data_IF_663987334556
#
_entry.id   IF_663987334556
#
_cell.length_a   1.000
_cell.length_b   1.000
_cell.length_c   1.000
_cell.angle_alpha   90.00
_cell.angle_beta   90.00
_cell.angle_gamma   90.00
#
_symmetry.space_group_name_H-M   'P 1'
#
loop_
_entity.id
_entity.type
_entity.pdbx_description
1 polymer ?
#
# COMPACT_ATOMS: atom_id res chain seq x y z
N UNK A 1 -9.77 38.70 -46.51
CA UNK A 1 -10.02 38.74 -45.04
C UNK A 1 -9.76 37.27 -44.73
N UNK A 2 -8.73 36.85 -44.70
CA UNK A 2 -8.13 35.66 -44.36
C UNK A 2 -7.78 34.53 -43.00
N UNK A 3 -9.12 33.95 -43.01
CA UNK A 3 -9.12 33.50 -41.01
C UNK A 3 -8.19 32.48 -41.49
N UNK A 4 -7.11 32.32 -40.52
CA UNK A 4 -6.14 31.16 -40.46
C UNK A 4 -6.88 30.08 -39.54
N UNK A 5 -7.06 29.26 -39.72
CA UNK A 5 -7.54 28.02 -38.55
C UNK A 5 -6.23 27.62 -38.16
N UNK A 6 -5.96 27.51 -36.61
CA UNK A 6 -5.31 27.28 -35.69
C UNK A 6 -5.82 25.95 -35.53
N UNK A 7 -5.17 24.90 -36.29
CA UNK A 7 -5.34 23.52 -35.29
C UNK A 7 -4.52 23.03 -34.58
N UNK A 8 -5.05 23.11 -33.08
CA UNK A 8 -4.29 22.25 -32.21
C UNK A 8 -4.27 21.07 -31.96
N UNK A 9 -3.34 20.32 -32.41
CA UNK A 9 -2.98 18.68 -32.13
C UNK A 9 -3.01 18.58 -31.02
N UNK A 10 -4.03 18.04 -30.44
CA UNK A 10 -4.13 17.41 -28.82
C UNK A 10 -3.23 16.27 -29.33
N UNK A 11 -2.15 16.23 -28.62
CA UNK A 11 -1.29 14.76 -28.63
C UNK A 11 -1.62 14.12 -27.30
N UNK A 12 -2.51 12.78 -27.30
CA UNK A 12 -2.77 12.33 -26.29
C UNK A 12 -0.96 11.99 -25.26
N UNK A 13 -1.10 12.78 -24.22
CA UNK A 13 -0.12 11.87 -23.33
C UNK A 13 -0.21 10.97 -22.96
N UNK A 14 0.82 9.78 -23.10
CA UNK A 14 0.24 8.39 -22.50
C UNK A 14 0.81 8.48 -21.15
N UNK A 15 -0.07 8.25 -20.51
CA UNK A 15 0.12 8.26 -19.00
C UNK A 15 0.37 6.79 -18.89
N UNK A 16 1.49 6.58 -18.53
CA UNK A 16 2.15 5.59 -18.22
C UNK A 16 1.57 4.69 -17.24
N UNK A 17 1.21 3.40 -17.09
CA UNK A 17 0.62 3.23 -15.93
C UNK A 17 1.22 2.46 -14.44
N UNK A 18 2.53 3.94 -14.11
CA UNK A 18 3.28 3.90 -12.67
C UNK A 18 2.83 3.77 -11.43
N UNK A 19 1.23 3.63 -11.36
CA UNK A 19 0.95 3.79 -10.44
C UNK A 19 0.77 5.09 -9.43
N UNK A 20 0.50 5.01 -8.13
CA UNK A 20 0.90 6.28 -7.58
C UNK A 20 2.32 7.33 -7.09
N UNK A 21 3.45 5.87 -7.46
CA UNK A 21 4.55 6.41 -7.26
C UNK A 21 4.98 6.65 -8.79
N UNK A 22 4.46 6.97 -9.96
CA UNK A 22 4.58 7.81 -10.90
C UNK A 22 4.24 9.16 -10.91
N UNK A 23 3.72 9.49 -9.84
CA UNK A 23 3.40 10.93 -9.69
C UNK A 23 5.00 12.10 -9.75
N UNK A 24 6.07 11.36 -9.33
CA UNK A 24 7.25 11.81 -9.31
C UNK A 24 8.14 11.97 -10.43
N UNK A 25 7.31 11.35 -11.58
CA UNK A 25 8.30 11.16 -12.97
C UNK A 25 9.55 12.26 -13.12
N UNK A 26 9.28 13.65 -12.79
CA UNK A 26 10.33 14.77 -13.13
C UNK A 26 10.93 14.78 -12.01
N UNK A 27 12.31 14.13 -11.85
CA UNK A 27 13.44 14.65 -10.79
C UNK A 27 13.33 15.92 -10.01
N UNK A 28 12.85 16.39 -9.34
CA UNK A 28 12.50 17.50 -8.64
C UNK A 28 14.09 17.83 -7.35
N UNK A 29 14.51 18.19 -8.17
CA UNK A 29 16.30 18.53 -7.54
C UNK A 29 16.22 19.27 -5.94
N UNK A 30 14.69 19.66 -5.55
CA UNK A 30 14.78 20.59 -4.40
C UNK A 30 14.03 19.57 -3.31
N UNK A 31 13.61 17.84 -3.24
CA UNK A 31 13.23 17.18 -2.39
C UNK A 31 14.59 16.48 -2.01
N UNK A 32 14.33 16.38 -0.15
CA UNK A 32 15.54 15.06 0.10
C UNK A 32 15.18 13.63 -0.09
N UNK A 33 16.51 12.76 -0.20
CA UNK A 33 15.97 11.69 -0.59
C UNK A 33 17.02 10.78 0.07
N UNK A 34 16.09 9.37 0.68
CA UNK A 34 16.79 8.84 1.20
C UNK A 34 18.08 8.19 1.23
N UNK A 35 18.96 7.99 2.93
CA UNK A 35 19.84 7.96 2.78
C UNK A 35 20.36 6.83 3.82
N UNK A 36 20.99 5.62 3.22
CA UNK A 36 21.47 4.78 3.92
C UNK A 36 22.12 4.94 5.70
N UNK A 37 21.42 4.49 6.32
CA UNK A 37 21.91 4.29 7.68
C UNK A 37 21.33 5.91 8.61
N UNK A 38 20.00 6.11 8.18
CA UNK A 38 19.26 6.71 8.81
C UNK A 38 18.09 6.42 9.63
N UNK A 39 18.35 6.39 10.95
CA UNK A 39 17.28 5.96 12.30
C UNK A 39 15.94 6.60 12.50
N UNK A 40 14.94 5.85 12.40
CA UNK A 40 13.54 6.59 12.42
C UNK A 40 13.57 6.68 14.08
N UNK A 41 12.71 7.56 14.09
CA UNK A 41 12.81 8.49 15.24
C UNK A 41 10.94 8.90 16.04
N UNK A 42 10.52 7.77 16.15
CA UNK A 42 9.03 7.18 16.70
C UNK A 42 9.43 8.51 17.99
N UNK A 43 7.56 8.84 18.21
CA UNK A 43 6.94 9.54 17.25
C UNK A 43 6.86 10.14 16.13
N UNK A 44 7.97 10.98 16.30
CA UNK A 44 8.15 11.54 14.92
C UNK A 44 7.44 11.03 13.36
N UNK A 45 8.34 10.07 12.91
CA UNK A 45 8.08 9.42 11.82
C UNK A 45 6.44 8.86 11.36
N UNK A 46 5.47 9.09 12.33
CA UNK A 46 5.02 8.49 12.32
C UNK A 46 4.20 9.77 11.23
N UNK A 47 4.17 11.02 11.61
CA UNK A 47 3.53 11.98 11.02
C UNK A 47 4.46 12.02 9.60
N UNK A 48 3.81 13.05 9.17
CA UNK A 48 4.16 13.84 7.11
C UNK A 48 5.53 14.05 7.17
N UNK A 49 6.73 13.82 5.97
CA UNK A 49 7.68 14.35 5.78
C UNK A 49 7.36 15.54 4.41
N UNK A 50 7.45 16.96 5.24
CA UNK A 50 7.03 17.65 4.03
C UNK A 50 8.72 17.45 3.16
N UNK A 51 9.56 17.96 3.48
CA UNK A 51 10.56 17.87 2.59
C UNK A 51 10.69 16.66 1.77
N UNK A 52 9.92 15.46 2.10
CA UNK A 52 9.52 14.23 0.96
C UNK A 52 8.32 14.47 0.04
N UNK A 53 8.68 13.95 -1.61
CA UNK A 53 8.03 14.30 -2.50
C UNK A 53 6.41 13.35 -2.25
N UNK A 54 6.31 11.84 -1.80
CA UNK A 54 5.83 10.80 -1.65
C UNK A 54 6.06 10.57 -0.65
N UNK A 55 4.42 10.27 0.16
CA UNK A 55 4.66 9.56 0.94
C UNK A 55 2.78 8.50 1.25
N UNK A 56 3.09 7.28 1.82
CA UNK A 56 1.97 6.67 2.37
C UNK A 56 1.67 6.19 3.71
N UNK A 57 0.26 6.19 4.30
CA UNK A 57 -0.25 5.02 5.21
C UNK A 57 -1.07 4.20 4.64
N UNK A 58 -0.75 3.29 4.52
CA UNK A 58 -1.27 1.88 3.85
C UNK A 58 -1.55 0.74 5.18
N UNK A 59 -2.92 0.65 5.31
CA UNK A 59 -3.26 -0.32 6.21
C UNK A 59 -3.91 -1.57 5.53
N UNK A 60 -3.85 -2.50 5.55
CA UNK A 60 -4.69 -3.94 5.01
C UNK A 60 -5.07 -4.41 5.48
N UNK A 61 -5.83 -5.29 5.87
CA UNK A 61 -6.31 -6.45 6.81
C UNK A 61 -7.19 -7.53 6.21
N UNK A 62 -6.81 -9.03 7.02
CA UNK A 62 -7.78 -10.22 6.41
C UNK A 62 -8.08 -10.45 7.70
N UNK A 63 -9.76 -11.15 7.44
CA UNK A 63 -10.99 -10.94 8.03
C UNK A 63 -11.39 -12.14 8.27
N UNK A 64 -11.88 -12.54 9.56
CA UNK A 64 -12.68 -13.77 9.13
C UNK A 64 -14.29 -12.99 9.84
N UNK A 65 -15.54 -13.17 9.33
CA UNK A 65 -16.74 -12.96 9.98
C UNK A 65 -17.24 -13.69 10.59
N UNK A 66 -18.42 -13.50 11.33
CA UNK A 66 -18.95 -14.24 12.53
C UNK A 66 -20.16 -15.60 12.08
N UNK A 67 -20.14 -14.87 10.40
CA UNK A 67 -20.81 -15.53 9.52
C UNK A 67 -19.95 -16.52 8.97
N UNK A 68 -18.47 -16.35 9.49
CA UNK A 68 -17.52 -18.14 8.87
C UNK A 68 -16.88 -17.48 7.44
N UNK A 69 -17.18 -16.12 7.14
CA UNK A 69 -16.70 -16.30 5.59
C UNK A 69 -15.62 -15.26 5.95
N UNK A 70 -14.54 -15.03 4.77
CA UNK A 70 -13.90 -14.19 4.62
C UNK A 70 -13.88 -12.72 4.07
N UNK A 71 -12.71 -12.14 4.70
CA UNK A 71 -13.34 -10.61 4.15
C UNK A 71 -11.85 -9.88 4.24
N UNK A 72 -11.80 -9.05 3.73
CA UNK A 72 -10.65 -8.24 3.19
C UNK A 72 -11.02 -6.56 3.38
N UNK A 73 -10.14 -6.13 4.03
CA UNK A 73 -10.42 -4.07 4.28
C UNK A 73 -8.99 -3.55 3.73
N UNK A 74 -9.04 -2.32 3.13
CA UNK A 74 -7.76 -1.90 2.84
C UNK A 74 -8.19 -0.62 3.42
N UNK A 75 -6.95 0.79 3.66
CA UNK A 75 -6.99 1.89 4.18
C UNK A 75 -5.98 2.43 3.76
N UNK A 76 -6.09 3.20 2.98
CA UNK A 76 -4.29 3.85 2.20
C UNK A 76 -4.89 5.55 2.19
N UNK A 77 -4.12 6.54 2.74
CA UNK A 77 -3.48 8.15 2.53
C UNK A 77 -2.75 8.26 2.02
N UNK A 78 -2.33 8.70 0.96
CA UNK A 78 -1.35 8.99 0.29
C UNK A 78 -1.26 10.71 0.14
N UNK A 79 0.08 11.37 0.03
CA UNK A 79 0.43 12.34 0.24
C UNK A 79 1.58 13.07 -0.70
N UNK A 80 1.04 13.78 -1.56
CA UNK A 80 2.17 14.32 -2.80
C UNK A 80 2.25 15.97 -2.71
N UNK A 81 3.65 15.99 -2.48
CA UNK A 81 4.49 17.31 -2.73
C UNK A 81 4.78 17.97 -4.48
N UNK A 82 4.18 19.00 -4.42
CA UNK A 82 4.36 19.75 -5.46
C UNK A 82 5.60 20.38 -5.17
N UNK A 83 5.83 21.03 -3.95
CA UNK A 83 6.94 21.65 -3.53
C UNK A 83 7.61 21.10 -2.10
N UNK A 84 8.51 21.12 -1.88
CA UNK A 84 9.29 20.70 -0.67
C UNK A 84 9.04 21.94 0.85
N UNK A 85 7.66 21.80 0.80
CA UNK A 85 7.23 23.07 1.86
C UNK A 85 5.81 22.67 2.18
N UNK A 86 5.23 23.05 3.49
CA UNK A 86 3.84 22.75 3.87
C UNK A 86 3.87 24.65 4.17
N UNK A 87 2.52 25.36 3.46
CA UNK A 87 1.90 26.38 4.37
C UNK A 87 0.46 26.06 4.89
N UNK A 88 0.28 26.33 5.82
CA UNK A 88 -0.91 26.11 6.97
C UNK A 88 -2.40 27.10 5.85
N UNK A 89 -2.15 27.19 4.91
CA UNK A 89 -3.13 28.02 3.91
C UNK A 89 -3.46 27.39 2.62
N UNK A 90 -4.77 27.68 2.05
CA UNK A 90 -5.09 26.86 0.98
C UNK A 90 -4.24 27.13 0.08
N UNK A 91 -3.23 27.69 -0.09
CA UNK A 91 -1.78 27.56 -1.69
C UNK A 91 -1.40 27.12 -1.19
N UNK A 92 -1.43 25.94 0.30
CA UNK A 92 -0.48 24.49 -0.11
C UNK A 92 -0.28 23.68 -1.21
N UNK A 93 1.19 23.18 -1.45
CA UNK A 93 1.55 22.57 -2.49
C UNK A 93 1.57 21.30 -2.33
N UNK A 94 0.99 20.86 -0.91
CA UNK A 94 0.88 19.05 -0.77
C UNK A 94 -0.55 19.09 -1.32
N UNK A 95 -1.09 17.79 -1.64
CA UNK A 95 -1.76 16.83 -1.99
C UNK A 95 -2.36 15.49 -1.07
N UNK A 96 -3.38 15.19 -1.24
CA UNK A 96 -3.95 14.04 -0.21
C UNK A 96 -4.82 13.48 -1.24
N UNK A 97 -4.61 12.15 -1.19
CA UNK A 97 -5.33 11.14 -1.84
C UNK A 97 -6.00 10.03 -1.35
N UNK A 98 -7.37 9.33 -0.89
CA UNK A 98 -7.12 8.64 -0.01
C UNK A 98 -8.13 7.06 -0.78
N UNK A 99 -7.76 6.32 -0.40
CA UNK A 99 -8.56 4.57 -0.82
C UNK A 99 -8.97 3.83 0.07
N UNK A 100 -10.22 3.20 0.31
CA UNK A 100 -10.45 2.37 1.15
C UNK A 100 -11.19 1.34 0.46
N UNK A 101 -11.22 0.32 0.71
CA UNK A 101 -12.21 -0.82 0.50
C UNK A 101 -12.55 -1.91 1.40
N UNK A 102 -13.18 -2.63 0.94
CA UNK A 102 -13.89 -3.96 1.29
C UNK A 102 -14.42 -5.10 0.44
N UNK A 103 -13.53 -6.30 0.31
CA UNK A 103 -13.06 -7.30 0.08
C UNK A 103 -13.86 -8.43 0.06
N UNK A 104 -15.01 -9.25 -0.09
CA UNK A 104 -15.28 -10.44 0.07
C UNK A 104 -15.46 -11.48 -0.87
N UNK A 105 -15.48 -12.96 -1.02
CA UNK A 105 -15.70 -13.65 -1.96
C UNK A 105 -16.71 -13.61 -3.32
N UNK A 106 -17.35 -12.51 -3.01
CA UNK A 106 -18.66 -12.21 -4.01
C UNK A 106 -18.77 -11.01 -4.34
N UNK A 107 -17.81 -9.75 -3.70
CA UNK A 107 -18.00 -8.21 -3.93
C UNK A 107 -16.51 -7.54 -3.74
N UNK A 108 -16.18 -6.40 -4.06
CA UNK A 108 -15.41 -5.93 -3.90
C UNK A 108 -16.04 -4.29 -4.00
N UNK A 109 -16.05 -4.07 -2.52
CA UNK A 109 -16.54 -2.27 -2.40
C UNK A 109 -15.26 -1.26 -2.22
N UNK A 110 -15.51 0.05 -3.27
CA UNK A 110 -14.22 0.84 -3.02
C UNK A 110 -14.73 2.37 -2.92
N UNK A 111 -13.42 3.07 -2.69
CA UNK A 111 -14.14 4.22 -2.69
C UNK A 111 -12.85 5.27 -3.01
N UNK A 112 -12.77 6.14 -3.37
CA UNK A 112 -11.60 7.37 -3.39
C UNK A 112 -11.91 8.68 -2.89
N UNK A 113 -10.93 9.42 -2.18
CA UNK A 113 -10.99 11.20 -1.61
C UNK A 113 -9.64 11.62 -2.49
N UNK A 114 -10.40 12.61 -2.85
CA UNK A 114 -8.98 14.05 -2.83
C UNK A 114 -9.15 14.77 -1.89
N UNK A 115 -8.28 15.41 -1.23
CA UNK A 115 -8.13 16.31 -0.15
C UNK A 115 -6.71 17.26 -0.40
N UNK A 116 -7.24 18.74 -0.21
CA UNK A 116 -5.86 19.40 -0.56
C UNK A 116 -5.55 20.01 1.26
N UNK A 117 -4.04 20.06 1.43
CA UNK A 117 -3.10 20.37 2.70
C UNK A 117 -3.77 22.07 3.26
N UNK A 118 -3.68 22.12 4.76
CA UNK A 118 -4.24 23.53 4.87
C UNK A 118 -5.44 24.07 4.69
N UNK A 119 -6.52 23.35 4.77
CA UNK A 119 -8.08 22.95 4.39
C UNK A 119 -8.27 22.27 6.18
N UNK A 120 -7.56 21.76 6.65
CA UNK A 120 -8.05 21.21 7.75
C UNK A 120 -9.22 19.50 6.91
N UNK A 121 -9.04 19.51 6.14
CA UNK A 121 -9.84 17.98 4.87
C UNK A 121 -9.18 17.28 5.04
N UNK A 122 -7.86 16.98 5.03
CA UNK A 122 -7.12 16.04 5.17
C UNK A 122 -5.61 16.25 5.58
N UNK A 123 -4.98 14.97 6.44
CA UNK A 123 -3.75 15.55 7.08
C UNK A 123 -3.04 14.08 8.01
N UNK A 124 -2.15 14.73 8.34
CA UNK A 124 -1.66 13.77 9.61
C UNK A 124 -1.14 14.09 10.97
N UNK A 125 -1.06 13.82 11.76
CA UNK A 125 -0.84 14.36 13.15
C UNK A 125 0.24 13.16 13.60
N UNK A 126 1.54 13.76 14.33
CA UNK A 126 2.29 12.22 14.80
C UNK A 126 2.02 11.92 16.11
N UNK A 127 1.35 12.80 16.92
CA UNK A 127 1.13 13.30 18.74
C UNK A 127 0.27 14.38 18.51
N UNK A 128 -1.47 13.25 19.29
CA UNK A 128 -1.67 11.99 19.08
C UNK A 128 -1.64 11.72 17.60
N UNK A 129 -1.31 10.37 17.62
CA UNK A 129 -1.18 9.95 16.12
C UNK A 129 -2.67 10.06 15.20
N UNK A 130 -2.95 10.63 14.40
CA UNK A 130 -4.21 10.94 13.83
C UNK A 130 -3.98 11.18 12.26
N UNK A 131 -4.38 9.96 11.16
CA UNK A 131 -4.35 10.62 9.82
C UNK A 131 -5.78 10.17 9.25
N UNK A 132 -6.20 11.26 8.20
CA UNK A 132 -7.77 11.72 7.91
C UNK A 132 -8.14 11.91 6.48
N UNK A 133 -8.26 11.51 6.15
CA UNK A 133 -9.61 12.35 4.49
C UNK A 133 -11.30 12.43 4.82
N UNK A 134 -11.38 14.00 4.52
CA UNK A 134 -13.05 13.38 5.29
C UNK A 134 -13.08 13.20 6.46
N UNK A 135 -14.29 12.30 6.56
CA UNK A 135 -14.68 11.31 7.63
C UNK A 135 -14.18 10.49 7.59
N UNK A 136 -13.06 9.63 7.10
CA UNK A 136 -12.15 8.99 7.21
C UNK A 136 -10.89 8.64 8.05
N UNK A 137 -10.70 7.86 9.01
CA UNK A 137 -9.57 8.37 9.94
C UNK A 137 -8.93 6.81 10.69
N UNK A 138 -7.54 7.20 10.52
CA UNK A 138 -6.87 6.47 11.26
C UNK A 138 -6.23 6.48 12.70
N UNK A 139 -6.81 6.57 13.38
CA UNK A 139 -6.21 7.33 15.43
C UNK A 139 -5.86 6.50 16.02
N UNK A 140 -4.49 6.97 16.38
CA UNK A 140 -3.59 6.28 17.47
C UNK A 140 -4.94 6.51 19.19
N UNK A 141 -4.57 5.41 19.65
CA UNK A 141 -5.25 5.62 21.42
C UNK A 141 -4.13 6.30 21.92
N UNK A 142 -3.68 7.15 22.79
CA UNK A 142 -2.78 7.48 23.71
C UNK A 142 -2.58 6.34 24.81
N UNK A 143 -2.04 5.68 24.76
CA UNK A 143 -1.38 4.70 25.80
C UNK A 143 -0.28 5.33 26.61
N UNK A 144 0.01 5.04 27.80
CA UNK A 144 0.83 6.01 29.10
C UNK A 144 1.82 5.16 28.91
N UNK A 145 3.04 5.66 27.63
CA UNK A 145 4.39 4.43 27.53
C UNK A 145 5.04 4.06 26.64
N UNK A 146 3.42 3.75 25.38
CA UNK A 146 3.29 2.78 24.56
C UNK A 146 3.46 3.33 23.15
N UNK A 147 4.34 2.93 21.95
CA UNK A 147 3.89 3.74 20.56
C UNK A 147 2.45 4.51 20.32
N UNK A 148 2.34 5.14 19.53
CA UNK A 148 1.36 5.73 18.96
C UNK A 148 0.56 4.89 18.10
N UNK A 149 1.14 3.99 17.64
CA UNK A 149 0.90 2.80 16.47
C UNK A 149 0.31 1.41 17.32
N UNK A 150 0.70 1.30 18.58
CA UNK A 150 -0.28 0.07 19.36
C UNK A 150 -1.27 -0.26 19.69
N UNK A 151 -2.39 0.62 19.45
CA UNK A 151 -3.88 0.99 19.56
C UNK A 151 -4.44 1.79 18.75
N UNK A 152 -5.00 0.97 17.38
CA UNK A 152 -5.87 2.53 16.36
C UNK A 152 -7.35 1.77 16.11
N UNK A 153 -7.51 2.78 16.04
CA UNK A 153 -9.03 3.11 15.55
C UNK A 153 -9.04 3.26 14.03
N UNK A 154 -9.77 2.45 13.25
CA UNK A 154 -9.74 2.60 12.03
C UNK A 154 -10.95 3.10 11.54
N UNK A 155 -11.52 3.80 10.46
CA UNK A 155 -12.98 3.95 9.99
C UNK A 155 -12.77 4.61 8.51
N UNK A 156 -13.48 3.67 7.57
CA UNK A 156 -13.83 4.30 6.32
C UNK A 156 -15.30 4.06 5.93
N UNK A 157 -15.99 4.94 4.84
CA UNK A 157 -16.73 4.43 3.84
C UNK A 157 -17.42 4.88 2.93
N UNK A 158 -18.22 3.97 1.94
CA UNK A 158 -18.43 4.54 0.70
C UNK A 158 -19.73 4.95 0.50
N UNK A 159 -20.49 4.78 -0.66
CA UNK A 159 -21.91 4.90 -0.86
C UNK A 159 -22.86 4.08 0.22
N UNK A 160 -22.84 2.61 0.21
CA UNK A 160 -23.64 1.59 0.85
C UNK A 160 -22.73 0.62 1.21
N UNK A 161 -21.28 1.12 1.66
CA UNK A 161 -20.30 0.26 2.96
C UNK A 161 -19.63 1.24 3.89
N UNK A 162 -19.50 0.24 5.14
CA UNK A 162 -18.61 1.42 5.91
C UNK A 162 -17.98 0.43 6.77
N UNK A 163 -16.20 0.58 7.09
CA UNK A 163 -16.07 -0.46 8.14
C UNK A 163 -15.27 0.60 9.72
N UNK A 164 -15.67 0.51 10.89
CA UNK A 164 -15.12 0.12 11.74
C UNK A 164 -14.09 -0.65 12.55
N UNK A 165 -12.79 -0.53 12.61
CA UNK A 165 -11.80 -1.55 12.92
C UNK A 165 -10.70 -0.99 14.40
N UNK A 166 -10.61 -1.67 15.28
CA UNK A 166 -9.89 -1.63 16.41
C UNK A 166 -9.24 -2.82 16.20
N UNK A 167 -7.64 -1.87 15.94
CA UNK A 167 -6.41 -2.69 16.26
C UNK A 167 -5.39 -2.71 17.59
N UNK A 168 -4.87 -3.96 17.54
CA UNK A 168 -4.05 -3.89 18.51
C UNK A 168 -2.98 -4.74 18.30
N UNK A 169 -1.50 -4.04 18.72
CA UNK A 169 -0.02 -4.84 17.88
C UNK A 169 0.20 -5.56 19.34
N UNK A 170 0.81 -6.45 18.40
CA UNK A 170 0.77 -7.75 19.55
C UNK A 170 2.56 -7.70 19.30
N UNK A 171 3.29 -6.92 18.92
CA UNK A 171 4.58 -7.00 18.44
C UNK A 171 5.20 -5.57 18.03
N UNK A 172 6.70 -5.72 17.42
CA UNK A 172 7.42 -4.37 17.44
C UNK A 172 6.76 -3.67 16.08
N UNK A 173 7.22 -2.49 15.79
CA UNK A 173 7.31 -2.02 14.89
C UNK A 173 8.73 -2.62 13.76
N UNK A 174 8.72 -2.69 12.30
CA UNK A 174 9.88 -3.68 11.67
C UNK A 174 10.20 -2.34 10.66
N UNK A 175 11.83 -1.91 10.53
CA UNK A 175 11.57 -1.59 9.86
C UNK A 175 12.43 -2.36 8.23
N UNK A 176 11.63 -2.00 7.44
CA UNK A 176 11.97 -2.89 6.39
C UNK A 176 13.32 -2.80 5.79
N UNK A 177 13.84 -3.76 4.65
CA UNK A 177 15.35 -3.57 3.85
C UNK A 177 16.23 -3.70 5.45
N UNK A 178 17.25 -2.60 4.71
CA UNK A 178 18.29 -2.41 5.34
C UNK A 178 18.25 -1.27 6.24
N UNK A 179 17.22 -1.72 7.62
CA UNK A 179 17.27 -0.96 8.72
C UNK A 179 16.30 0.48 8.62
N UNK A 180 15.42 0.02 7.30
CA UNK A 180 14.39 1.17 7.12
C UNK A 180 14.62 1.45 5.54
N UNK A 181 15.90 0.98 5.32
CA UNK A 181 16.25 1.54 3.87
C UNK A 181 16.34 0.64 2.87
N UNK A 182 14.75 1.52 2.21
CA UNK A 182 14.25 0.07 0.90
C UNK A 182 15.03 0.04 -0.34
N UNK A 183 15.27 0.01 -1.15
CA UNK A 183 16.07 -0.23 -2.37
C UNK A 183 14.85 -0.63 -3.24
N UNK A 184 14.53 0.01 -4.61
CA UNK A 184 13.64 -0.29 -5.15
C UNK A 184 14.25 -0.58 -7.07
N UNK A 185 15.26 -0.24 -7.24
CA UNK A 185 16.05 -0.78 -8.11
C UNK A 185 17.72 -0.84 -8.38
N UNK A 186 18.43 -1.02 -8.70
CA UNK A 186 19.82 -1.36 -9.33
C UNK A 186 19.98 -0.33 -9.18
N UNK A 187 19.72 1.22 -10.00
CA UNK A 187 20.06 2.28 -9.82
C UNK A 187 19.68 2.65 -8.70
N UNK A 188 19.33 2.14 -7.63
CA UNK A 188 19.36 2.46 -6.19
C UNK A 188 18.41 3.96 -5.91
N UNK A 189 17.29 3.70 -6.60
CA UNK A 189 15.96 4.48 -6.00
C UNK A 189 15.39 3.75 -4.70
N UNK A 190 15.38 4.30 -3.89
CA UNK A 190 14.94 3.73 -2.47
C UNK A 190 13.79 4.27 -1.68
N UNK A 191 13.49 4.00 -0.77
CA UNK A 191 12.24 4.27 0.36
C UNK A 191 12.98 4.53 1.74
N UNK A 192 12.54 5.10 2.71
CA UNK A 192 12.14 5.08 3.94
C UNK A 192 11.20 4.26 4.39
N UNK A 193 11.24 3.11 4.75
CA UNK A 193 10.03 2.44 5.22
C UNK A 193 9.85 1.51 5.98
N UNK A 194 8.76 1.53 7.17
CA UNK A 194 8.49 0.37 8.30
C UNK A 194 7.12 0.13 8.38
N UNK A 195 6.87 -1.03 8.78
CA UNK A 195 5.51 -1.81 8.81
C UNK A 195 5.45 -1.91 10.37
N UNK A 196 4.20 -2.30 10.65
CA UNK A 196 3.10 -2.58 12.05
C UNK A 196 2.72 -3.97 11.52
N UNK A 197 3.42 -5.43 11.27
CA UNK A 197 2.55 -6.17 10.81
C UNK A 197 1.88 -7.35 11.83
N UNK A 198 2.05 -6.79 12.78
CA UNK A 198 1.77 -7.55 14.25
C UNK A 198 0.27 -7.41 15.05
N UNK A 199 -0.98 -6.87 13.98
CA UNK A 199 -2.14 -6.47 14.33
C UNK A 199 -3.16 -7.21 14.64
N UNK A 200 -3.85 -7.41 15.72
CA UNK A 200 -5.30 -8.29 16.27
C UNK A 200 -5.93 -7.08 15.77
N UNK A 201 -6.97 -7.85 15.14
CA UNK A 201 -8.03 -6.76 14.49
C UNK A 201 -9.46 -7.35 15.22
N UNK A 202 -10.28 -6.50 15.77
CA UNK A 202 -11.86 -6.83 15.96
C UNK A 202 -12.57 -5.51 15.32
N UNK A 203 -13.99 -5.94 15.26
CA UNK A 203 -14.72 -4.79 14.51
C UNK A 203 -15.81 -5.49 14.11
N UNK A 204 -16.54 -4.15 12.89
CA UNK A 204 -17.32 -4.69 12.10
C UNK A 204 -17.57 -4.10 10.70
N UNK A 205 -18.17 -4.75 9.70
CA UNK A 205 -18.18 -4.50 8.44
C UNK A 205 -19.72 -4.15 8.23
N UNK A 206 -20.19 -2.88 7.65
CA UNK A 206 -21.58 -2.92 7.23
C UNK A 206 -21.13 -2.66 5.71
N UNK A 207 -22.48 -3.87 5.05
CA UNK A 207 -22.07 -4.02 3.99
C UNK A 207 -24.01 -3.89 3.66
N UNK A 208 -24.02 -4.01 2.24
CA UNK A 208 -25.60 -3.65 1.72
C UNK A 208 -26.38 -5.04 2.34
N UNK A 209 -25.67 -6.47 2.59
CA UNK A 209 -25.88 -7.43 2.54
C UNK A 209 -26.67 -7.52 4.38
N UNK A 210 -25.81 -6.30 4.89
CA UNK A 210 -26.09 -6.53 6.47
C UNK A 210 -24.52 -5.98 7.09
N UNK A 211 -24.78 -6.18 8.68
CA UNK A 211 -23.23 -5.91 9.72
C UNK A 211 -23.07 -7.15 9.81
N UNK A 212 -21.55 -6.87 9.37
CA UNK A 212 -21.06 -8.62 9.74
C UNK A 212 -19.88 -8.16 10.87
N UNK A 213 -19.57 -8.59 11.96
CA UNK A 213 -18.94 -8.83 13.08
C UNK A 213 -17.57 -9.65 12.77
N UNK A 214 -16.53 -8.91 12.59
CA UNK A 214 -15.26 -9.62 12.12
C UNK A 214 -13.77 -9.23 12.90
N UNK A 215 -13.45 -10.67 12.66
CA UNK A 215 -11.61 -10.80 13.61
C UNK A 215 -10.57 -10.68 12.74
N UNK A 216 -9.79 -10.65 13.13
CA UNK A 216 -8.11 -10.82 12.05
C UNK A 216 -6.70 -10.13 12.38
N UNK A 217 -6.53 -10.46 11.23
CA UNK A 217 -5.12 -9.47 11.53
C UNK A 217 -5.38 -8.44 10.54
N UNK A 218 -3.47 -7.45 10.77
CA UNK A 218 -3.61 -6.61 9.95
C UNK A 218 -2.22 -6.44 9.51
N UNK A 219 -1.45 -5.57 8.68
CA UNK A 219 -0.49 -4.99 8.05
C UNK A 219 -0.63 -3.53 8.08
N UNK A 220 0.12 -2.84 8.63
CA UNK A 220 0.42 -1.44 8.36
C UNK A 220 1.58 -1.36 7.80
N UNK A 221 1.67 -0.40 6.63
CA UNK A 221 3.03 0.16 6.19
C UNK A 221 2.93 1.87 6.06
N UNK A 222 4.33 2.09 6.83
CA UNK A 222 4.55 3.98 6.27
C UNK A 222 5.86 3.75 5.54
N UNK A 223 5.50 4.57 4.34
CA UNK A 223 6.74 4.65 3.38
C UNK A 223 6.56 6.33 2.71
N UNK A 224 8.38 6.88 2.47
CA UNK A 224 8.34 7.98 2.11
C UNK A 224 9.53 8.09 1.07
N UNK A 225 9.47 8.88 0.15
CA UNK A 225 10.22 8.91 -0.91
C UNK A 225 10.43 10.18 -1.12
N UNK A 226 11.06 10.38 -2.53
CA UNK A 226 11.13 11.74 -3.86
C UNK A 226 11.65 11.05 -4.89
N UNK A 227 12.38 9.88 -4.97
CA UNK A 227 12.55 9.49 -5.87
C UNK A 227 11.46 8.25 -6.38
N UNK A 228 11.00 8.74 -8.05
CA UNK A 228 10.49 7.91 -8.82
C UNK A 228 10.93 6.56 -9.23
N UNK A 229 10.05 5.88 -9.24
CA UNK A 229 10.28 4.41 -10.46
C UNK A 229 11.27 4.77 -11.20
N UNK A 230 12.06 4.17 -11.72
CA UNK A 230 12.92 4.00 -12.60
C UNK A 230 12.10 3.70 -14.19
N UNK A 231 12.62 4.77 -14.93
CA UNK A 231 12.16 5.26 -16.36
C UNK A 231 11.62 3.57 -17.11
N UNK A 232 12.17 2.53 -17.23
CA UNK A 232 11.54 1.22 -17.27
C UNK A 232 10.59 -0.02 -16.44
N UNK A 233 10.75 0.50 -15.85
CA UNK A 233 9.55 0.10 -14.61
C UNK A 233 8.54 0.23 -14.96
N UNK A 234 7.53 -0.78 -15.26
CA UNK A 234 6.32 -1.14 -15.36
C UNK A 234 5.41 -0.81 -14.43
N UNK A 235 5.51 -1.07 -13.23
CA UNK A 235 4.55 -0.91 -12.21
C UNK A 235 4.93 -2.30 -11.03
N UNK A 236 4.48 -2.87 -10.39
CA UNK A 236 4.63 -3.82 -8.74
C UNK A 236 3.60 -4.50 -8.51
N UNK A 237 4.41 -5.64 -8.15
CA UNK A 237 3.54 -6.61 -7.38
C UNK A 237 4.05 -6.50 -5.86
N UNK A 238 3.02 -6.84 -4.52
CA UNK A 238 3.55 -6.05 -3.77
C UNK A 238 2.46 -7.10 -2.76
N UNK A 239 3.42 -8.03 -2.06
CA UNK A 239 2.90 -9.14 -0.85
C UNK A 239 3.03 -8.84 0.47
N UNK A 240 2.12 -8.89 1.66
CA UNK A 240 2.47 -8.85 3.16
C UNK A 240 2.00 -10.26 3.34
N UNK A 241 2.51 -11.10 4.12
CA UNK A 241 2.37 -12.91 3.97
C UNK A 241 2.23 -12.71 6.05
N UNK A 242 1.46 -13.52 6.33
CA UNK A 242 1.24 -13.93 7.47
C UNK A 242 0.95 -15.05 7.79
N UNK A 243 1.94 -16.29 8.11
CA UNK A 243 2.58 -16.98 8.34
C UNK A 243 1.71 -17.90 9.72
N UNK A 244 0.98 -19.04 9.24
CA UNK A 244 -0.03 -19.74 10.78
C UNK A 244 1.49 -19.92 12.08
N UNK A 245 2.59 -19.91 11.28
CA UNK A 245 3.68 -20.30 12.38
C UNK A 245 4.08 -18.80 13.13
N UNK A 246 3.64 -17.82 13.13
CA UNK A 246 3.24 -16.26 13.56
C UNK A 246 4.77 -15.67 12.61
N UNK A 247 5.56 -16.41 11.84
CA UNK A 247 6.57 -15.67 11.15
C UNK A 247 5.51 -14.75 10.19
N UNK A 248 6.45 -13.88 9.51
CA UNK A 248 5.74 -12.66 8.19
C UNK A 248 6.88 -12.46 7.38
N UNK A 249 6.41 -12.17 6.06
CA UNK A 249 6.94 -11.65 4.84
C UNK A 249 6.43 -10.23 4.36
N UNK A 250 6.79 -9.33 4.05
CA UNK A 250 6.80 -8.20 3.20
C UNK A 250 7.82 -8.56 1.68
N UNK A 251 7.16 -8.55 0.81
CA UNK A 251 8.01 -8.67 -0.25
C UNK A 251 7.51 -7.94 -1.84
N UNK A 252 8.45 -7.93 -2.60
CA UNK A 252 7.18 -7.51 -3.61
C UNK A 252 8.77 -7.41 -5.22
N UNK A 253 8.14 -7.29 -5.89
CA UNK A 253 8.63 -7.52 -7.88
C UNK A 253 8.46 -5.77 -7.94
N UNK A 254 9.06 -5.31 -8.85
CA UNK A 254 9.04 -4.43 -9.41
C UNK A 254 9.51 -4.45 -10.97
N UNK A 255 8.46 -4.66 -12.02
CA UNK A 255 8.34 -5.34 -13.24
C UNK A 255 9.27 -4.00 -14.47
N UNK A 256 9.96 -4.74 -14.70
CA UNK A 256 10.89 -3.91 -16.07
C UNK A 256 10.32 -4.51 -17.25
N UNK A 257 10.27 -3.29 -18.31
CA UNK A 257 9.97 -3.68 -19.46
C UNK A 257 10.28 -4.73 -20.53
N UNK A 258 11.76 -4.66 -20.53
CA UNK A 258 12.48 -5.45 -20.73
C UNK A 258 13.06 -7.09 -20.35
N UNK A 259 12.37 -6.94 -19.58
CA UNK A 259 12.06 -8.83 -18.65
C UNK A 259 12.78 -9.03 -17.13
N UNK A 260 13.73 -8.71 -17.00
CA UNK A 260 14.47 -8.62 -15.26
C UNK A 260 13.75 -8.18 -14.46
N UNK A 261 12.72 -8.44 -13.95
CA UNK A 261 11.97 -7.92 -12.55
C UNK A 261 12.90 -7.64 -11.59
N UNK A 262 12.94 -6.79 -10.93
CA UNK A 262 13.53 -6.48 -9.54
C UNK A 262 13.29 -7.07 -8.03
N UNK A 263 13.23 -7.42 -7.30
CA UNK A 263 12.66 -8.51 -6.08
C UNK A 263 13.31 -7.70 -5.22
N UNK A 264 13.07 -7.73 -4.06
CA UNK A 264 13.47 -7.38 -2.71
C UNK A 264 12.32 -7.70 -1.65
N UNK A 265 12.55 -8.11 -0.09
CA UNK A 265 11.52 -7.98 0.70
C UNK A 265 12.28 -7.65 2.01
N UNK A 266 11.84 -8.44 2.95
CA UNK A 266 12.02 -7.99 4.50
C UNK A 266 10.99 -9.99 5.10
N UNK A 267 11.72 -10.91 5.57
CA UNK A 267 11.45 -11.81 6.33
C UNK A 267 11.65 -11.87 7.75
N UNK A 268 10.55 -11.95 8.97
CA UNK A 268 9.93 -11.52 9.80
C UNK A 268 10.17 -12.07 10.61
N UNK A 269 10.89 -12.79 11.67
CA UNK A 269 10.40 -14.04 12.67
C UNK A 269 9.59 -13.85 13.45
N UNK A 270 9.18 -14.65 14.41
CA UNK A 270 7.75 -14.54 15.09
C UNK A 270 7.73 -13.59 15.69
N UNK A 271 9.14 -13.29 16.63
CA UNK A 271 9.50 -12.00 17.58
C UNK A 271 9.37 -10.67 17.53
N UNK A 272 8.97 -10.39 15.73
CA UNK A 272 9.77 -9.61 15.22
C UNK A 272 10.80 -9.14 14.99
N UNK A 273 11.75 -9.65 14.59
CA UNK A 273 13.08 -9.76 14.22
C UNK A 273 13.44 -9.37 12.51
N UNK A 274 13.60 -8.39 11.86
CA UNK A 274 13.59 -8.35 10.56
C UNK A 274 14.88 -8.86 9.95
N UNK A 275 14.99 -9.56 8.54
CA UNK A 275 15.97 -10.06 8.02
C UNK A 275 15.75 -9.43 6.39
N UNK A 276 16.60 -8.78 6.18
CA UNK A 276 16.41 -8.00 4.45
C UNK A 276 16.77 -9.03 3.67
N UNK A 277 15.68 -9.05 2.62
CA UNK A 277 16.16 -10.14 1.47
C UNK A 277 17.57 -9.86 0.92
N UNK A 278 18.17 -10.88 0.37
CA UNK A 278 19.54 -10.29 -0.63
C UNK A 278 18.38 -9.79 -1.65
N UNK A 279 19.04 -9.56 -2.63
CA UNK A 279 18.40 -8.62 -4.41
C UNK A 279 18.24 -9.98 -5.00
N UNK A 280 17.06 -10.47 -5.56
CA UNK A 280 16.47 -11.20 -6.17
C UNK A 280 16.55 -12.48 -5.52
N UNK A 281 16.68 -12.91 -4.40
CA UNK A 281 16.40 -13.97 -3.86
C UNK A 281 14.88 -14.10 -3.91
N UNK A 282 13.91 -13.40 -3.75
CA UNK A 282 12.68 -13.94 -3.91
C UNK A 282 12.12 -13.81 -5.27
N UNK A 283 11.64 -15.24 -5.74
CA UNK A 283 11.43 -15.50 -6.91
C UNK A 283 9.74 -15.44 -7.15
N UNK A 284 9.05 -14.59 -8.08
CA UNK A 284 7.92 -13.99 -7.98
C UNK A 284 7.58 -14.60 -9.63
N UNK A 285 5.98 -15.96 -9.60
CA UNK A 285 6.30 -16.03 -10.97
C UNK A 285 4.52 -16.02 -10.64
N UNK A 286 3.76 -15.40 -11.76
CA UNK A 286 2.21 -15.39 -12.19
C UNK A 286 2.14 -17.00 -12.65
N UNK A 287 0.85 -17.56 -11.80
CA UNK A 287 0.20 -19.03 -12.33
C UNK A 287 -1.25 -18.90 -13.21
N UNK A 288 -2.05 -17.95 -12.74
CA UNK A 288 -3.25 -18.00 -12.64
C UNK A 288 -3.67 -16.59 -13.53
N UNK A 289 -4.66 -15.95 -14.24
CA UNK A 289 -4.79 -14.53 -14.61
C UNK A 289 -6.39 -14.85 -14.39
N UNK A 290 -6.82 -13.78 -14.30
CA UNK A 290 -8.38 -13.70 -14.48
C UNK A 290 -8.72 -12.10 -15.60
N UNK A 291 -9.78 -11.96 -16.45
CA UNK A 291 -9.97 -10.94 -17.18
C UNK A 291 -10.92 -10.47 -15.68
N UNK A 292 -10.02 -8.51 -15.43
CA UNK A 292 -11.01 -8.09 -14.77
C UNK A 292 -11.29 -6.97 -15.56
N UNK A 293 -12.16 -6.35 -15.75
CA UNK A 293 -12.64 -5.60 -16.70
C UNK A 293 -12.18 -4.99 -17.89
N UNK A 294 -11.60 -6.05 -18.64
CA UNK A 294 -10.99 -6.48 -19.68
C UNK A 294 -9.55 -6.05 -19.89
N UNK A 295 -8.59 -6.26 -18.77
CA UNK A 295 -7.51 -6.79 -18.49
C UNK A 295 -7.30 -8.22 -17.75
N UNK A 296 -5.93 -8.46 -18.35
CA UNK A 296 -5.44 -9.69 -17.85
C UNK A 296 -4.87 -9.72 -16.75
N UNK A 297 -4.98 -9.90 -15.70
CA UNK A 297 -4.79 -9.76 -14.25
C UNK A 297 -3.88 -10.87 -13.75
N UNK A 298 -3.17 -11.33 -13.07
CA UNK A 298 -2.88 -12.31 -12.44
C UNK A 298 -2.75 -12.32 -11.16
N UNK A 299 -3.99 -12.86 -11.09
CA UNK A 299 -4.27 -13.79 -9.75
C UNK A 299 -4.24 -14.34 -8.72
N UNK A 300 -3.25 -15.49 -8.93
CA UNK A 300 -2.28 -16.60 -8.37
C UNK A 300 -0.87 -16.85 -8.53
N UNK A 301 -0.25 -16.68 -7.63
CA UNK A 301 1.14 -16.07 -7.71
C UNK A 301 1.84 -17.83 -6.76
N UNK A 302 3.03 -17.87 -7.51
CA UNK A 302 4.27 -19.04 -6.58
C UNK A 302 5.05 -17.88 -6.30
N UNK A 303 5.25 -17.66 -5.19
CA UNK A 303 6.40 -17.07 -4.41
C UNK A 303 7.53 -18.24 -4.02
N UNK A 304 9.06 -18.16 -4.08
CA UNK A 304 9.49 -18.94 -4.24
C UNK A 304 10.94 -17.96 -3.60
N UNK A 305 11.41 -18.75 -2.11
CA UNK A 305 12.96 -18.12 -1.09
C UNK A 305 13.55 -19.29 -0.43
N UNK A 306 14.02 -19.41 -2.01
CA UNK A 306 15.05 -21.23 -1.25
C UNK A 306 15.78 -21.19 -0.09
N UNK A 307 16.17 -19.78 0.41
CA UNK A 307 16.84 -19.41 2.11
C UNK A 307 16.37 -19.50 2.88
N UNK A 308 15.04 -19.83 2.93
CA UNK A 308 13.82 -20.06 3.69
C UNK A 308 13.20 -21.41 3.63
N UNK A 309 13.19 -22.24 2.23
CA UNK A 309 12.29 -23.25 2.14
C UNK A 309 10.83 -22.80 1.83
N UNK A 310 10.83 -21.54 1.40
CA UNK A 310 9.36 -21.18 1.08
C UNK A 310 9.47 -21.54 -0.46
N UNK A 311 8.50 -22.31 -0.60
CA UNK A 311 7.57 -22.80 -2.11
C UNK A 311 5.89 -22.93 -2.15
N UNK A 312 5.74 -21.40 -1.66
CA UNK A 312 3.68 -21.38 -1.93
C UNK A 312 2.95 -20.67 -3.54
N UNK A 313 1.60 -21.30 -3.16
CA UNK A 313 1.02 -20.86 -4.09
C UNK A 313 -0.09 -19.80 -3.57
N UNK A 314 -0.22 -18.67 -3.50
CA UNK A 314 -1.45 -17.79 -3.68
C UNK A 314 -2.37 -18.08 -4.65
N UNK A 315 -3.92 -17.47 -3.75
CA UNK A 315 -4.95 -17.69 -4.18
C UNK A 315 -5.71 -16.55 -3.73
N UNK A 316 -6.61 -15.95 -4.63
CA UNK A 316 -6.85 -14.42 -4.60
C UNK A 316 -8.51 -14.83 -3.69
N UNK A 317 -8.87 -13.84 -2.85
CA UNK A 317 -10.15 -13.96 -2.23
C UNK A 317 -11.43 -13.83 -3.15
N UNK A 318 -10.95 -12.68 -3.88
CA UNK A 318 -11.59 -12.01 -5.07
C UNK A 318 -11.06 -11.62 -6.17
N UNK A 319 -11.49 -12.83 -7.52
CA UNK A 319 -10.29 -12.31 -8.57
C UNK A 319 -10.65 -10.46 -9.60
N UNK A 320 -11.65 -10.38 -8.99
CA UNK A 320 -12.24 -9.13 -9.27
C UNK A 320 -11.91 -7.80 -8.32
N UNK A 321 -10.81 -7.93 -7.40
CA UNK A 321 -10.35 -6.77 -6.59
C UNK A 321 -9.74 -5.78 -6.96
N UNK A 322 -10.21 -4.92 -8.09
CA UNK A 322 -10.08 -3.77 -9.30
C UNK A 322 -10.27 -2.64 -8.61
N UNK A 323 -9.27 -1.62 -8.60
CA UNK A 323 -9.26 -0.53 -7.41
C UNK A 323 -9.35 0.22 -9.07
N UNK A 324 -10.47 0.78 -9.36
CA UNK A 324 -10.82 1.93 -10.47
C UNK A 324 -10.51 3.39 -10.37
N UNK A 325 -9.46 3.74 -10.28
CA UNK A 325 -9.17 5.09 -8.99
C UNK A 325 -8.12 5.68 -10.28
N UNK A 326 -8.08 6.88 -9.66
CA UNK A 326 -7.19 7.81 -10.70
C UNK A 326 -5.80 7.41 -10.88
N UNK A 327 -5.22 6.30 -10.46
CA UNK A 327 -4.41 5.43 -10.44
C UNK A 327 -4.94 4.05 -9.87
N UNK A 328 -5.40 3.47 -11.29
CA UNK A 328 -6.11 1.83 -11.00
C UNK A 328 -5.00 0.91 -10.87
N UNK A 329 -5.07 0.11 -10.04
CA UNK A 329 -4.37 -1.36 -9.36
C UNK A 329 -5.49 -2.29 -9.18
N UNK A 330 -5.05 -3.23 -8.85
CA UNK A 330 -5.82 -4.61 -8.29
C UNK A 330 -4.85 -4.77 -6.92
N UNK A 331 -6.05 -4.80 -5.99
CA UNK A 331 -5.86 -5.62 -4.42
C UNK A 331 -6.74 -5.91 -3.46
N UNK A 332 -6.12 -7.12 -2.91
CA UNK A 332 -7.07 -8.05 -2.30
C UNK A 332 -6.39 -8.73 -1.20
N UNK A 333 -7.63 -9.48 -0.87
CA UNK A 333 -6.65 -10.27 0.72
C UNK A 333 -6.46 -11.88 -0.11
N UNK A 334 -5.62 -12.44 -0.06
CA UNK A 334 -5.14 -13.88 -0.73
C UNK A 334 -5.02 -14.95 0.81
N UNK A 335 -4.79 -16.20 0.38
CA UNK A 335 -4.68 -17.15 1.34
C UNK A 335 -3.17 -18.01 -0.09
N UNK A 336 -2.80 -18.59 1.28
CA UNK A 336 -1.64 -19.26 0.34
C UNK A 336 -0.86 -20.65 0.94
N UNK A 337 -0.92 -21.25 0.14
CA UNK A 337 -0.37 -22.91 0.61
C UNK A 337 0.75 -23.29 -0.23
N UNK A 338 1.25 -24.37 0.86
CA UNK A 338 2.86 -25.23 -0.21
C UNK A 338 3.37 -25.74 0.99
N UNK A 339 4.77 -24.80 1.41
CA UNK A 339 5.84 -25.02 1.91
C UNK A 339 5.35 -24.75 3.64
N UNK A 340 3.88 -23.63 3.31
CA UNK A 340 3.98 -22.90 4.54
C UNK A 340 2.37 -22.29 4.11
N UNK A 341 1.42 -22.33 5.07
CA UNK A 341 0.16 -21.97 5.00
C UNK A 341 0.33 -20.75 5.34
N UNK A 342 -1.22 -19.80 5.15
CA UNK A 342 -1.59 -18.63 5.27
C UNK A 342 -1.86 -17.80 4.83
N UNK A 343 -2.29 -16.28 4.99
CA UNK A 343 -2.96 -15.48 4.50
C UNK A 343 -2.12 -14.00 4.79
N UNK A 344 -2.43 -12.78 3.62
CA UNK A 344 -1.75 -11.79 3.28
C UNK A 344 -3.02 -11.19 2.01
N UNK A 345 -1.68 -10.11 1.90
CA UNK A 345 -2.54 -9.14 0.74
C UNK A 345 -1.87 -9.20 -0.27
N UNK A 346 -2.21 -8.54 -1.56
CA UNK A 346 -1.37 -8.51 -2.74
C UNK A 346 -2.15 -7.22 -3.12
N UNK A 347 -1.27 -6.59 -3.43
CA UNK A 347 -1.36 -5.32 -4.51
C UNK A 347 -0.67 -5.31 -5.74
N UNK A 348 -1.11 -4.85 -6.70
CA UNK A 348 -0.70 -4.87 -7.93
C UNK A 348 -0.83 -3.69 -8.66
N UNK A 349 0.30 -2.97 -9.45
CA UNK A 349 -0.09 -1.50 -10.14
C UNK A 349 0.84 -2.29 -11.94
N UNK A 350 -0.31 -1.52 -13.00
CA UNK A 350 0.83 -1.15 -14.10
C UNK A 350 -0.13 -2.58 -15.09
N UNK A 351 -1.34 -3.33 -15.03
CA UNK A 351 -1.82 -4.37 -15.76
C UNK A 351 -3.07 -3.35 -16.35
N UNK A 352 -2.56 -2.58 -17.35
CA UNK A 352 -3.76 -1.98 -18.31
C UNK A 352 -4.21 -2.65 -19.04
N UNK A 353 -5.42 -2.24 -19.68
CA UNK A 353 -6.03 -2.58 -20.76
C UNK A 353 -5.39 -2.42 -21.61
N UNK A 354 -5.39 -3.96 -22.66
CA UNK A 354 -4.62 -3.59 -23.92
C UNK A 354 -5.49 -2.71 -24.87
N UNK A 355 -4.80 -1.46 -25.06
CA UNK A 355 -5.33 -0.59 -26.20
C UNK A 355 -5.52 -1.34 -27.43
N UNK A 356 -7.10 -1.27 -27.92
CA UNK A 356 -7.48 -1.75 -29.22
C UNK A 356 -6.87 -0.53 -30.18
#
# INVERSE_FOLDING_TARGET
MNVKVLFFLLFPFAAFGQGFAGLGTTAADNFDVPKLGTLFEFPTDHGQHETFRIEWWYLTATLTGEDGQDYGAQWTLFRSALEPKRTESWDSPQIWMGHAAITSANAHFHAERFGRDGSGQAGVTAVPFEAWIDDWSMMGAASVGGDALDEIELRARGGDWSYQLSLEATGPLVPQGQQGYSVKSEDGQSSYYYSQPFYQVSGSLVLPSGTVQVTGQAWLDREWSSQPLSSDQTGWDWFSLHFENGEKMMGFQLRDRDGESFTSGTWISADGTPTALAPRALVVSPLGFADVEGREVPVSWRLRLPGYGLDITTIALNDQSWMPTLFPYWEGPIRFGGSHDGRGYLEMTGYESARN
#
